data_IF_387877034639
#
_entry.id   IF_387877034639
#
_cell.length_a   1.000
_cell.length_b   1.000
_cell.length_c   1.000
_cell.angle_alpha   90.00
_cell.angle_beta   90.00
_cell.angle_gamma   90.00
#
_symmetry.space_group_name_H-M   'P 1'
#
loop_
_entity.id
_entity.type
_entity.pdbx_description
1 polymer ?
2 non-polymer ?
3 non-polymer ?
4 non-polymer ?
5 non-polymer ?
6 water ?
#
# COMPACT_ATOMS: atom_id res chain seq x y z
N UNK A 1 11.44 -14.53 14.96
CA UNK A 1 11.97 -14.60 13.56
C UNK A 1 13.32 -13.87 13.45
N UNK A 2 14.12 -13.92 14.51
CA UNK A 2 15.44 -13.26 14.58
C UNK A 2 16.41 -13.78 13.53
N UNK A 3 16.29 -15.05 13.17
CA UNK A 3 17.13 -15.65 12.14
C UNK A 3 16.88 -15.12 10.72
N UNK A 4 15.87 -14.28 10.53
CA UNK A 4 15.62 -13.65 9.21
C UNK A 4 16.15 -12.23 9.12
N UNK A 5 16.52 -11.66 10.25
CA UNK A 5 16.88 -10.24 10.29
C UNK A 5 18.20 -9.94 9.61
N UNK A 6 18.28 -8.73 9.07
CA UNK A 6 19.42 -8.17 8.43
C UNK A 6 19.94 -7.03 9.34
N UNK A 7 21.25 -6.93 9.46
CA UNK A 7 21.88 -5.98 10.37
C UNK A 7 22.48 -4.85 9.55
N UNK A 8 22.14 -3.60 9.84
CA UNK A 8 22.71 -2.48 9.09
C UNK A 8 24.21 -2.26 9.40
N UNK A 9 25.01 -2.27 8.37
CA UNK A 9 26.44 -1.99 8.50
C UNK A 9 26.77 -0.58 8.11
N UNK A 10 26.09 -0.04 7.08
CA UNK A 10 26.36 1.33 6.72
C UNK A 10 25.11 1.95 6.15
N UNK A 11 25.00 3.26 6.32
CA UNK A 11 23.89 4.04 5.71
C UNK A 11 24.39 5.35 5.10
N UNK A 12 23.66 5.84 4.12
CA UNK A 12 23.92 7.15 3.60
C UNK A 12 22.66 7.62 2.91
N UNK A 13 22.47 8.92 2.82
CA UNK A 13 21.44 9.45 1.97
C UNK A 13 22.01 9.56 0.56
N UNK A 14 21.58 8.67 -0.33
CA UNK A 14 22.19 8.62 -1.67
C UNK A 14 21.59 9.69 -2.59
N UNK A 15 20.35 10.09 -2.36
CA UNK A 15 19.74 11.08 -3.28
C UNK A 15 18.71 11.92 -2.57
N UNK A 16 18.68 13.21 -2.89
CA UNK A 16 17.56 14.06 -2.48
C UNK A 16 17.04 14.81 -3.71
N UNK A 17 15.80 14.55 -4.08
CA UNK A 17 15.17 15.27 -5.17
C UNK A 17 14.47 16.49 -4.65
N UNK A 18 13.53 16.98 -5.45
CA UNK A 18 12.64 18.06 -5.01
C UNK A 18 11.84 17.60 -3.79
N UNK A 19 11.33 16.37 -3.83
CA UNK A 19 10.55 15.82 -2.75
C UNK A 19 11.06 14.55 -2.13
N UNK A 20 11.66 13.67 -2.91
CA UNK A 20 11.97 12.34 -2.42
C UNK A 20 13.41 12.22 -1.95
N UNK A 21 13.58 11.60 -0.80
CA UNK A 21 14.90 11.33 -0.23
C UNK A 21 15.11 9.82 -0.18
N UNK A 22 16.24 9.36 -0.70
CA UNK A 22 16.55 7.93 -0.74
C UNK A 22 17.75 7.60 0.14
N UNK A 23 17.57 6.63 1.04
CA UNK A 23 18.66 6.08 1.84
C UNK A 23 19.17 4.79 1.13
N UNK A 24 20.49 4.64 1.09
CA UNK A 24 21.13 3.42 0.60
C UNK A 24 21.95 2.79 1.74
N UNK A 25 21.61 1.56 2.11
CA UNK A 25 22.24 0.86 3.22
C UNK A 25 23.00 -0.35 2.72
N UNK A 26 24.06 -0.69 3.44
CA UNK A 26 24.65 -1.99 3.30
C UNK A 26 24.27 -2.77 4.54
N UNK A 27 23.76 -3.98 4.35
CA UNK A 27 23.30 -4.82 5.46
C UNK A 27 23.97 -6.19 5.47
N UNK A 28 24.15 -6.73 6.66
CA UNK A 28 24.58 -8.11 6.76
C UNK A 28 23.38 -9.03 6.94
N UNK A 29 23.24 -9.97 6.01
CA UNK A 29 22.08 -10.82 5.94
C UNK A 29 22.31 -12.13 6.71
N UNK A 30 21.28 -12.98 6.83
CA UNK A 30 21.46 -14.23 7.62
C UNK A 30 22.57 -15.19 7.13
N UNK A 31 23.01 -15.02 5.90
CA UNK A 31 24.15 -15.78 5.38
C UNK A 31 25.50 -15.16 5.76
N UNK A 32 25.49 -14.09 6.56
CA UNK A 32 26.72 -13.37 6.90
C UNK A 32 27.30 -12.54 5.78
N UNK A 33 26.68 -12.53 4.59
CA UNK A 33 27.12 -11.73 3.46
C UNK A 33 26.48 -10.31 3.46
N UNK A 34 27.01 -9.43 2.61
CA UNK A 34 26.59 -8.01 2.58
C UNK A 34 25.77 -7.70 1.33
N UNK A 35 24.61 -7.05 1.53
CA UNK A 35 23.73 -6.69 0.42
C UNK A 35 23.32 -5.23 0.53
N UNK A 36 23.00 -4.64 -0.60
CA UNK A 36 22.53 -3.28 -0.65
C UNK A 36 21.01 -3.27 -0.44
N UNK A 37 20.53 -2.28 0.28
CA UNK A 37 19.09 -2.04 0.44
C UNK A 37 18.86 -0.56 0.18
N UNK A 38 17.77 -0.22 -0.54
CA UNK A 38 17.47 1.16 -0.91
C UNK A 38 16.04 1.42 -0.60
N UNK A 39 15.74 2.58 -0.02
CA UNK A 39 14.39 2.90 0.38
C UNK A 39 14.20 4.39 0.58
N UNK A 40 12.97 4.84 0.35
CA UNK A 40 12.57 6.24 0.57
C UNK A 40 12.37 6.51 2.07
N UNK A 41 12.84 7.66 2.53
CA UNK A 41 12.64 8.10 3.90
C UNK A 41 11.39 9.01 3.86
N UNK A 42 10.36 8.59 4.57
CA UNK A 42 9.06 9.23 4.51
C UNK A 42 8.70 9.58 5.96
N UNK A 43 8.01 10.72 6.17
CA UNK A 43 7.72 11.18 7.53
C UNK A 43 6.65 10.37 8.29
N UNK A 44 5.96 9.48 7.59
CA UNK A 44 4.73 8.89 8.08
C UNK A 44 3.52 9.72 7.70
N UNK A 45 2.35 9.16 7.97
CA UNK A 45 1.11 9.81 7.52
C UNK A 45 -0.10 9.39 8.35
N UNK A 46 -1.21 10.08 8.11
CA UNK A 46 -2.50 9.71 8.67
C UNK A 46 -3.59 9.74 7.59
N UNK A 47 -4.57 8.85 7.73
CA UNK A 47 -5.77 8.86 6.93
C UNK A 47 -7.00 8.66 7.84
N UNK A 48 -8.14 9.24 7.47
CA UNK A 48 -9.32 8.98 8.27
C UNK A 48 -10.57 8.67 7.49
N UNK A 49 -11.48 7.99 8.18
CA UNK A 49 -12.75 7.56 7.65
C UNK A 49 -13.77 8.43 8.31
N UNK A 50 -14.31 9.43 7.61
CA UNK A 50 -15.17 10.40 8.30
C UNK A 50 -16.64 10.03 8.08
N UNK A 51 -17.26 9.54 9.14
CA UNK A 51 -18.61 8.97 9.06
C UNK A 51 -19.68 9.97 9.50
N UNK A 52 -20.52 10.35 8.55
CA UNK A 52 -21.52 11.38 8.73
C UNK A 52 -22.74 10.83 9.46
N UNK A 53 -23.53 11.75 10.06
CA UNK A 53 -24.80 11.33 10.68
C UNK A 53 -25.70 10.51 9.74
N UNK A 54 -25.74 10.84 8.45
CA UNK A 54 -26.63 10.11 7.53
C UNK A 54 -26.09 8.74 7.11
N UNK A 55 -24.93 8.35 7.64
CA UNK A 55 -24.32 7.08 7.32
C UNK A 55 -23.37 7.09 6.13
N UNK A 56 -23.32 8.19 5.37
CA UNK A 56 -22.37 8.25 4.26
C UNK A 56 -21.00 8.59 4.85
N UNK A 57 -19.95 8.36 4.07
CA UNK A 57 -18.61 8.76 4.45
C UNK A 57 -18.16 9.90 3.54
N UNK A 58 -17.38 10.81 4.09
CA UNK A 58 -16.80 11.89 3.32
C UNK A 58 -15.53 11.39 2.64
N UNK A 59 -15.49 11.52 1.33
CA UNK A 59 -14.31 11.11 0.53
C UNK A 59 -13.92 12.22 -0.41
N UNK A 60 -12.82 12.01 -1.15
CA UNK A 60 -12.34 12.97 -2.12
C UNK A 60 -11.99 12.31 -3.43
N UNK A 61 -12.09 13.11 -4.49
CA UNK A 61 -11.46 12.77 -5.77
C UNK A 61 -10.21 13.63 -5.87
N UNK A 62 -9.10 13.00 -6.23
CA UNK A 62 -7.82 13.70 -6.36
C UNK A 62 -7.01 13.07 -7.49
N UNK A 63 -6.46 13.90 -8.38
CA UNK A 63 -5.59 13.41 -9.44
C UNK A 63 -4.23 13.08 -8.85
N UNK A 64 -3.68 11.94 -9.25
CA UNK A 64 -2.34 11.47 -8.79
C UNK A 64 -1.46 11.21 -10.00
N UNK A 65 -0.53 12.14 -10.27
CA UNK A 65 0.28 12.10 -11.45
C UNK A 65 1.17 10.85 -11.57
N UNK A 66 1.58 10.28 -10.45
CA UNK A 66 2.43 9.11 -10.48
C UNK A 66 1.73 7.96 -11.19
N UNK A 67 0.41 7.90 -11.10
CA UNK A 67 -0.40 6.87 -11.79
C UNK A 67 -1.22 7.39 -12.98
N UNK A 68 -1.19 8.69 -13.22
CA UNK A 68 -1.92 9.36 -14.28
C UNK A 68 -3.42 9.16 -14.17
N UNK A 69 -3.96 9.10 -12.95
CA UNK A 69 -5.41 9.03 -12.85
C UNK A 69 -5.96 9.68 -11.62
N UNK A 70 -7.28 9.83 -11.63
CA UNK A 70 -8.02 10.40 -10.52
C UNK A 70 -8.44 9.23 -9.62
N UNK A 71 -8.17 9.38 -8.33
CA UNK A 71 -8.50 8.37 -7.35
C UNK A 71 -9.59 8.86 -6.43
N UNK A 72 -10.42 7.93 -6.01
CA UNK A 72 -11.33 8.13 -4.88
C UNK A 72 -10.56 7.77 -3.62
N UNK A 73 -10.43 8.72 -2.71
CA UNK A 73 -9.61 8.50 -1.52
C UNK A 73 -10.34 8.93 -0.26
N UNK A 74 -9.95 8.37 0.88
CA UNK A 74 -10.27 8.97 2.14
C UNK A 74 -9.22 10.09 2.37
N UNK A 75 -9.58 11.15 3.14
CA UNK A 75 -8.63 12.24 3.31
C UNK A 75 -7.43 11.79 4.10
N UNK A 76 -6.29 12.38 3.77
CA UNK A 76 -5.02 12.00 4.36
C UNK A 76 -3.97 13.07 4.17
N UNK A 77 -2.89 12.95 4.92
CA UNK A 77 -1.69 13.69 4.61
C UNK A 77 -0.51 13.26 5.48
N UNK A 78 0.63 13.89 5.22
CA UNK A 78 1.87 13.56 5.85
C UNK A 78 1.98 14.17 7.24
N UNK A 79 2.68 13.44 8.07
CA UNK A 79 2.99 13.83 9.41
C UNK A 79 4.00 15.00 9.36
N UNK A 80 3.70 16.08 10.05
CA UNK A 80 4.57 17.26 10.00
C UNK A 80 5.27 17.47 11.31
N UNK A 81 6.56 17.83 11.24
CA UNK A 81 7.36 18.15 12.43
C UNK A 81 7.30 17.04 13.50
N UNK A 82 7.25 15.79 13.07
CA UNK A 82 7.08 14.66 14.00
C UNK A 82 5.87 14.73 14.99
N UNK A 83 4.81 15.43 14.61
CA UNK A 83 3.60 15.50 15.43
C UNK A 83 2.91 14.14 15.66
N UNK A 84 2.06 14.09 16.67
CA UNK A 84 1.17 12.94 16.85
C UNK A 84 0.26 12.84 15.60
N UNK A 85 0.06 11.63 15.08
CA UNK A 85 -0.72 11.52 13.84
C UNK A 85 -2.18 11.90 14.05
N UNK A 86 -2.68 11.88 15.29
CA UNK A 86 -4.04 12.35 15.53
C UNK A 86 -4.18 13.83 15.13
N UNK A 87 -3.14 14.63 15.40
CA UNK A 87 -3.14 16.01 14.96
C UNK A 87 -3.09 16.09 13.44
N UNK A 88 -2.27 15.26 12.81
CA UNK A 88 -2.24 15.21 11.35
C UNK A 88 -3.63 14.95 10.78
N UNK A 89 -4.30 13.95 11.34
CA UNK A 89 -5.63 13.56 10.87
C UNK A 89 -6.64 14.71 11.05
N UNK A 90 -6.60 15.39 12.20
CA UNK A 90 -7.58 16.47 12.44
C UNK A 90 -7.37 17.60 11.44
N UNK A 91 -6.11 17.99 11.24
CA UNK A 91 -5.77 19.05 10.32
C UNK A 91 -6.16 18.69 8.90
N UNK A 92 -5.79 17.49 8.44
CA UNK A 92 -6.11 17.11 7.09
C UNK A 92 -7.62 16.97 6.84
N UNK A 93 -8.37 16.45 7.81
CA UNK A 93 -9.82 16.37 7.63
C UNK A 93 -10.34 17.81 7.41
N UNK A 94 -9.84 18.76 8.23
CA UNK A 94 -10.31 20.13 8.14
C UNK A 94 -9.92 20.79 6.81
N UNK A 95 -8.65 20.71 6.44
CA UNK A 95 -8.18 21.33 5.23
C UNK A 95 -8.74 20.71 3.96
N UNK A 96 -8.75 19.37 3.86
CA UNK A 96 -9.17 18.76 2.60
C UNK A 96 -10.67 18.73 2.40
N UNK A 97 -11.45 18.72 3.48
CA UNK A 97 -12.90 18.54 3.37
C UNK A 97 -13.73 19.56 4.16
N UNK A 98 -13.09 20.33 5.03
CA UNK A 98 -13.80 21.28 5.88
C UNK A 98 -14.50 20.73 7.12
N UNK A 99 -14.26 19.46 7.46
CA UNK A 99 -14.93 18.88 8.61
C UNK A 99 -14.09 18.85 9.86
N UNK A 100 -14.78 18.92 11.00
CA UNK A 100 -14.24 18.55 12.30
C UNK A 100 -15.04 17.40 12.87
N UNK A 101 -14.41 16.66 13.76
CA UNK A 101 -14.99 15.48 14.38
C UNK A 101 -14.79 15.51 15.87
N UNK A 102 -15.86 15.20 16.59
CA UNK A 102 -15.76 15.08 18.06
C UNK A 102 -15.19 13.76 18.55
N UNK A 103 -15.36 12.69 17.78
CA UNK A 103 -14.98 11.38 18.24
C UNK A 103 -13.95 10.78 17.26
N UNK A 104 -12.75 10.58 17.76
CA UNK A 104 -11.63 9.98 16.99
C UNK A 104 -11.24 8.66 17.59
N UNK A 105 -11.05 7.66 16.74
CA UNK A 105 -10.66 6.35 17.20
C UNK A 105 -9.54 5.86 16.30
N UNK A 106 -8.43 5.46 16.89
CA UNK A 106 -7.34 4.87 16.11
C UNK A 106 -7.75 3.45 15.74
N UNK A 107 -7.58 3.07 14.47
CA UNK A 107 -7.91 1.69 14.04
C UNK A 107 -6.66 0.79 13.91
N UNK A 108 -5.72 1.24 13.10
CA UNK A 108 -4.56 0.40 12.77
C UNK A 108 -3.51 1.20 12.01
N UNK A 109 -2.29 0.64 11.95
CA UNK A 109 -1.20 1.22 11.19
C UNK A 109 -0.84 0.31 10.04
N UNK A 110 -0.74 0.87 8.84
CA UNK A 110 -0.37 0.12 7.65
C UNK A 110 0.98 0.60 7.10
N UNK A 111 1.62 -0.27 6.35
CA UNK A 111 2.90 0.02 5.69
C UNK A 111 2.70 -0.26 4.20
N UNK A 112 2.60 0.81 3.41
CA UNK A 112 2.22 0.63 2.00
C UNK A 112 3.32 0.28 1.05
N UNK A 113 4.57 0.30 1.50
CA UNK A 113 5.69 0.11 0.58
C UNK A 113 6.82 -0.64 1.29
N UNK A 114 6.55 -1.83 1.82
CA UNK A 114 7.55 -2.51 2.64
C UNK A 114 8.89 -2.83 1.89
N UNK A 115 8.84 -2.92 0.55
CA UNK A 115 9.99 -3.16 -0.29
C UNK A 115 10.89 -1.93 -0.48
N UNK A 116 10.36 -0.72 -0.32
CA UNK A 116 11.17 0.47 -0.68
C UNK A 116 10.79 1.83 -0.10
N UNK A 117 10.05 1.84 1.00
CA UNK A 117 9.83 3.05 1.76
C UNK A 117 9.54 2.69 3.23
N UNK A 118 9.95 3.58 4.15
CA UNK A 118 9.67 3.36 5.54
C UNK A 118 8.31 3.97 5.95
N UNK A 119 7.55 4.43 4.98
CA UNK A 119 6.23 5.04 5.22
C UNK A 119 5.31 4.17 6.06
N UNK A 120 4.70 4.75 7.09
CA UNK A 120 3.55 4.13 7.75
C UNK A 120 2.41 5.13 7.68
N UNK A 121 1.20 4.60 7.71
CA UNK A 121 -0.01 5.41 7.70
C UNK A 121 -0.91 4.95 8.87
N UNK A 122 -1.22 5.87 9.76
CA UNK A 122 -2.13 5.55 10.85
C UNK A 122 -3.53 5.89 10.39
N UNK A 123 -4.43 4.93 10.51
CA UNK A 123 -5.83 5.06 10.05
C UNK A 123 -6.74 5.26 11.27
N UNK A 124 -7.61 6.25 11.16
CA UNK A 124 -8.54 6.65 12.20
C UNK A 124 -9.96 6.61 11.68
N UNK A 125 -10.90 6.32 12.58
CA UNK A 125 -12.34 6.49 12.35
C UNK A 125 -12.77 7.81 13.02
N UNK A 126 -13.40 8.71 12.24
CA UNK A 126 -13.89 9.97 12.75
C UNK A 126 -15.43 10.03 12.70
N UNK A 127 -16.02 10.29 13.86
CA UNK A 127 -17.45 10.36 14.03
C UNK A 127 -17.84 11.68 14.73
N UNK A 128 -19.15 11.96 14.66
CA UNK A 128 -19.74 13.17 15.19
C UNK A 128 -19.11 14.39 14.56
N UNK A 129 -19.40 14.54 13.26
CA UNK A 129 -18.79 15.51 12.39
C UNK A 129 -19.61 16.76 12.34
N UNK A 130 -18.93 17.88 12.15
CA UNK A 130 -19.57 19.12 11.77
C UNK A 130 -18.75 19.80 10.70
N UNK A 131 -19.42 20.50 9.80
CA UNK A 131 -18.78 21.10 8.62
C UNK A 131 -18.37 22.55 8.87
N UNK A 132 -17.25 22.96 8.29
CA UNK A 132 -16.79 24.36 8.23
C UNK A 132 -16.44 24.66 6.77
N UNK A 133 -15.17 24.80 6.44
CA UNK A 133 -14.74 25.20 5.09
C UNK A 133 -13.43 24.50 4.67
N UNK A 134 -13.42 23.94 3.47
CA UNK A 134 -12.22 23.34 2.92
C UNK A 134 -11.16 24.44 2.74
N UNK A 135 -9.90 24.15 3.09
CA UNK A 135 -8.79 25.12 2.90
C UNK A 135 -7.59 24.46 2.18
N UNK A 136 -7.49 24.66 0.87
CA UNK A 136 -6.51 23.97 0.06
C UNK A 136 -5.25 24.77 -0.14
N UNK A 137 -4.12 24.08 -0.22
CA UNK A 137 -2.85 24.69 -0.57
C UNK A 137 -2.81 25.11 -2.05
N UNK A 138 -1.86 26.00 -2.38
CA UNK A 138 -1.49 26.22 -3.78
C UNK A 138 -0.93 24.87 -4.25
N UNK A 139 -1.43 24.38 -5.38
CA UNK A 139 -0.93 23.11 -5.93
C UNK A 139 -1.70 21.88 -5.49
N UNK A 140 -2.73 22.10 -4.67
CA UNK A 140 -3.59 21.01 -4.16
C UNK A 140 -5.01 21.18 -4.69
N UNK A 141 -5.51 20.12 -5.32
CA UNK A 141 -6.75 20.16 -6.08
C UNK A 141 -7.59 18.96 -5.68
N UNK A 142 -8.76 19.22 -5.08
CA UNK A 142 -9.50 18.17 -4.36
C UNK A 142 -10.99 18.45 -4.48
N UNK A 143 -11.76 17.44 -4.87
CA UNK A 143 -13.20 17.56 -4.88
C UNK A 143 -13.77 16.65 -3.81
N UNK A 144 -14.67 17.20 -3.00
CA UNK A 144 -15.21 16.44 -1.87
C UNK A 144 -16.52 15.76 -2.29
N UNK A 145 -16.71 14.51 -1.88
CA UNK A 145 -17.94 13.74 -2.19
C UNK A 145 -18.42 12.95 -0.97
N UNK A 146 -19.72 12.63 -0.95
CA UNK A 146 -20.29 11.74 0.09
C UNK A 146 -20.56 10.43 -0.59
N UNK A 147 -20.15 9.35 0.05
CA UNK A 147 -20.28 8.04 -0.51
C UNK A 147 -21.00 7.10 0.45
N UNK A 148 -21.97 6.35 -0.09
CA UNK A 148 -22.69 5.39 0.73
C UNK A 148 -21.76 4.18 0.91
N UNK A 149 -21.60 3.67 2.15
CA UNK A 149 -20.64 2.57 2.34
C UNK A 149 -20.94 1.34 1.50
N UNK A 150 -22.22 1.02 1.29
CA UNK A 150 -22.56 -0.12 0.42
C UNK A 150 -22.08 0.10 -1.01
N UNK A 151 -22.20 1.33 -1.52
CA UNK A 151 -21.73 1.68 -2.85
C UNK A 151 -20.21 1.61 -2.88
N UNK A 152 -19.57 2.03 -1.78
CA UNK A 152 -18.10 1.95 -1.71
C UNK A 152 -17.60 0.52 -1.84
N UNK A 153 -18.20 -0.41 -1.11
CA UNK A 153 -17.79 -1.80 -1.13
C UNK A 153 -17.96 -2.39 -2.54
N UNK A 154 -19.01 -1.97 -3.26
CA UNK A 154 -19.23 -2.45 -4.64
C UNK A 154 -18.13 -1.86 -5.56
N UNK A 155 -17.74 -0.62 -5.32
CA UNK A 155 -16.64 -0.04 -6.06
C UNK A 155 -15.35 -0.78 -5.77
N UNK A 156 -15.10 -1.21 -4.53
CA UNK A 156 -13.90 -1.97 -4.22
C UNK A 156 -13.86 -3.23 -5.06
N UNK A 157 -14.96 -3.98 -5.02
CA UNK A 157 -15.07 -5.21 -5.78
C UNK A 157 -14.81 -4.98 -7.27
N UNK A 158 -15.33 -3.88 -7.81
CA UNK A 158 -15.18 -3.55 -9.23
C UNK A 158 -13.82 -2.98 -9.62
N UNK A 159 -12.89 -2.88 -8.67
CA UNK A 159 -11.54 -2.43 -8.98
C UNK A 159 -11.39 -0.92 -8.98
N UNK A 160 -12.43 -0.20 -8.53
CA UNK A 160 -12.49 1.26 -8.64
C UNK A 160 -12.03 2.03 -7.41
N UNK A 161 -11.44 1.32 -6.46
CA UNK A 161 -10.87 1.88 -5.22
C UNK A 161 -9.49 1.27 -5.04
N UNK A 162 -8.67 1.43 -6.07
CA UNK A 162 -7.37 0.79 -6.09
C UNK A 162 -6.33 1.39 -5.13
N UNK A 163 -6.56 2.60 -4.63
CA UNK A 163 -5.71 3.18 -3.61
C UNK A 163 -5.70 2.35 -2.34
N UNK A 164 -4.58 1.74 -2.02
CA UNK A 164 -4.54 0.79 -0.89
C UNK A 164 -5.04 1.36 0.41
N UNK A 165 -4.69 2.59 0.75
CA UNK A 165 -5.09 3.09 2.09
C UNK A 165 -6.60 3.20 2.19
N UNK A 166 -7.21 3.68 1.12
CA UNK A 166 -8.65 3.88 1.03
C UNK A 166 -9.40 2.55 0.99
N UNK A 167 -8.88 1.58 0.22
CA UNK A 167 -9.48 0.27 0.16
C UNK A 167 -9.45 -0.41 1.50
N UNK A 168 -8.30 -0.31 2.18
CA UNK A 168 -8.18 -0.83 3.53
C UNK A 168 -9.18 -0.13 4.44
N UNK A 169 -9.32 1.19 4.32
CA UNK A 169 -10.35 1.92 5.09
C UNK A 169 -11.75 1.39 4.91
N UNK A 170 -12.07 1.12 3.64
CA UNK A 170 -13.38 0.57 3.27
C UNK A 170 -13.65 -0.75 3.96
N UNK A 171 -12.66 -1.64 3.98
CA UNK A 171 -12.82 -2.92 4.64
C UNK A 171 -12.92 -2.81 6.15
N UNK A 172 -12.14 -1.91 6.74
CA UNK A 172 -12.27 -1.69 8.20
C UNK A 172 -13.64 -1.09 8.56
N UNK A 173 -14.12 -0.15 7.75
CA UNK A 173 -15.45 0.44 7.91
C UNK A 173 -16.54 -0.60 7.81
N UNK A 174 -16.43 -1.49 6.83
CA UNK A 174 -17.39 -2.59 6.62
C UNK A 174 -17.45 -3.45 7.88
N UNK A 175 -16.30 -3.82 8.42
CA UNK A 175 -16.26 -4.60 9.68
C UNK A 175 -16.91 -3.83 10.85
N UNK A 176 -16.66 -2.53 10.90
CA UNK A 176 -17.19 -1.69 11.94
C UNK A 176 -18.72 -1.57 11.84
N UNK A 177 -19.22 -1.30 10.64
CA UNK A 177 -20.64 -1.12 10.39
C UNK A 177 -21.44 -2.39 10.60
N UNK A 178 -20.82 -3.53 10.34
CA UNK A 178 -21.47 -4.82 10.59
C UNK A 178 -21.41 -5.26 12.05
N UNK A 179 -20.68 -4.55 12.89
CA UNK A 179 -20.51 -4.88 14.30
C UNK A 179 -19.52 -6.01 14.57
N UNK A 180 -18.65 -6.32 13.61
CA UNK A 180 -17.69 -7.42 13.81
C UNK A 180 -16.50 -6.87 14.54
N UNK A 181 -16.03 -5.69 14.13
CA UNK A 181 -14.88 -5.08 14.77
C UNK A 181 -15.25 -3.70 15.29
N UNK A 182 -15.30 -3.55 16.61
CA UNK A 182 -15.53 -2.25 17.24
C UNK A 182 -15.10 -2.21 18.70
N UNK B 3 -10.98 17.81 -15.33
CA UNK B 3 -10.72 19.14 -14.68
C UNK B 3 -9.91 19.01 -13.38
N UNK B 4 -9.46 17.79 -13.02
CA UNK B 4 -8.38 17.61 -12.03
C UNK B 4 -7.06 17.20 -12.72
N UNK B 5 -7.15 16.72 -13.95
CA UNK B 5 -6.01 16.15 -14.63
C UNK B 5 -4.90 17.17 -14.78
N UNK B 6 -3.67 16.75 -14.52
CA UNK B 6 -2.48 17.56 -14.72
C UNK B 6 -1.81 17.14 -16.01
N UNK B 7 -1.31 18.11 -16.77
CA UNK B 7 -0.74 17.84 -18.09
C UNK B 7 0.80 17.86 -18.03
N UNK B 8 1.43 16.82 -18.53
CA UNK B 8 2.87 16.71 -18.48
C UNK B 8 3.48 17.69 -19.47
N UNK B 9 4.37 18.52 -18.99
CA UNK B 9 5.13 19.47 -19.85
C UNK B 9 6.51 18.93 -20.20
N UNK B 10 7.15 18.26 -19.25
CA UNK B 10 8.46 17.63 -19.50
C UNK B 10 8.64 16.49 -18.51
N UNK B 11 9.55 15.57 -18.86
CA UNK B 11 9.92 14.41 -18.05
C UNK B 11 11.44 14.21 -18.04
N UNK B 12 11.97 13.69 -16.95
CA UNK B 12 13.32 13.19 -16.94
C UNK B 12 13.51 12.20 -15.81
N UNK B 13 14.46 11.31 -16.00
CA UNK B 13 14.81 10.33 -14.98
C UNK B 13 15.93 10.95 -14.19
N UNK B 14 15.64 11.36 -12.96
CA UNK B 14 16.63 12.14 -12.18
C UNK B 14 17.53 11.26 -11.33
N UNK B 15 17.07 10.06 -11.01
CA UNK B 15 17.87 9.16 -10.18
C UNK B 15 17.70 7.71 -10.61
N UNK B 16 18.80 6.98 -10.64
CA UNK B 16 18.78 5.53 -10.78
C UNK B 16 19.88 4.94 -9.88
N UNK B 17 19.46 4.24 -8.83
CA UNK B 17 20.37 3.63 -7.88
C UNK B 17 20.47 2.15 -8.17
N UNK B 18 20.76 1.39 -7.13
CA UNK B 18 20.86 -0.07 -7.27
C UNK B 18 19.54 -0.65 -7.68
N UNK B 19 18.45 -0.15 -7.08
CA UNK B 19 17.14 -0.69 -7.29
C UNK B 19 16.12 0.35 -7.70
N UNK B 20 16.25 1.57 -7.20
CA UNK B 20 15.20 2.56 -7.44
C UNK B 20 15.52 3.54 -8.56
N UNK B 21 14.48 3.90 -9.29
CA UNK B 21 14.53 4.88 -10.36
C UNK B 21 13.49 5.94 -10.11
N UNK B 22 13.86 7.21 -10.20
CA UNK B 22 12.94 8.34 -9.94
C UNK B 22 12.75 9.14 -11.21
N UNK B 23 11.48 9.34 -11.54
CA UNK B 23 11.10 10.24 -12.59
C UNK B 23 10.70 11.60 -12.02
N UNK B 24 11.08 12.67 -12.70
CA UNK B 24 10.66 14.02 -12.30
C UNK B 24 10.01 14.70 -13.49
N UNK B 25 8.74 15.09 -13.32
CA UNK B 25 7.99 15.75 -14.35
C UNK B 25 7.66 17.18 -13.94
N UNK B 26 7.56 18.05 -14.95
CA UNK B 26 6.92 19.34 -14.83
C UNK B 26 5.53 19.17 -15.38
N UNK B 27 4.52 19.58 -14.60
CA UNK B 27 3.13 19.48 -15.03
C UNK B 27 2.43 20.82 -14.94
N UNK B 28 1.39 20.96 -15.76
CA UNK B 28 0.48 22.10 -15.64
C UNK B 28 -0.78 21.62 -14.97
N UNK B 29 -1.15 22.25 -13.86
CA UNK B 29 -2.27 21.81 -13.03
C UNK B 29 -3.54 22.57 -13.39
N UNK B 30 -4.67 22.21 -12.74
CA UNK B 30 -5.94 22.93 -13.02
C UNK B 30 -5.94 24.45 -12.78
N UNK B 31 -5.07 24.96 -11.91
CA UNK B 31 -4.92 26.40 -11.74
C UNK B 31 -4.08 27.07 -12.86
N UNK B 32 -3.69 26.29 -13.86
CA UNK B 32 -2.84 26.73 -14.97
C UNK B 32 -1.39 26.97 -14.63
N UNK B 33 -1.01 26.68 -13.39
CA UNK B 33 0.35 26.83 -12.92
C UNK B 33 1.18 25.55 -13.09
N UNK B 34 2.51 25.72 -13.01
CA UNK B 34 3.49 24.63 -13.22
C UNK B 34 3.99 24.08 -11.88
N UNK B 35 4.03 22.76 -11.76
CA UNK B 35 4.46 22.10 -10.54
C UNK B 35 5.38 20.94 -10.89
N UNK B 36 6.21 20.60 -9.93
CA UNK B 36 7.05 19.42 -10.04
C UNK B 36 6.32 18.21 -9.45
N UNK B 37 6.42 17.08 -10.16
CA UNK B 37 5.91 15.80 -9.67
C UNK B 37 7.05 14.80 -9.75
N UNK B 38 7.29 14.08 -8.66
CA UNK B 38 8.40 13.17 -8.54
C UNK B 38 7.91 11.84 -8.04
N UNK B 39 8.27 10.74 -8.71
CA UNK B 39 7.79 9.42 -8.33
C UNK B 39 8.72 8.29 -8.84
N UNK B 40 8.68 7.19 -8.10
CA UNK B 40 9.37 5.98 -8.47
C UNK B 40 8.75 5.33 -9.69
N UNK B 41 9.62 4.89 -10.61
CA UNK B 41 9.25 4.13 -11.79
C UNK B 41 9.40 2.68 -11.40
N UNK B 42 8.28 1.99 -11.30
CA UNK B 42 8.23 0.62 -10.82
C UNK B 42 7.69 -0.22 -11.94
N UNK B 43 8.23 -1.43 -12.15
CA UNK B 43 7.74 -2.29 -13.28
C UNK B 43 6.35 -2.93 -13.11
N UNK B 44 5.75 -2.83 -11.93
CA UNK B 44 4.54 -3.56 -11.58
C UNK B 44 4.88 -4.88 -10.92
N UNK B 45 3.87 -5.56 -10.41
CA UNK B 45 4.07 -6.70 -9.54
C UNK B 45 2.81 -7.54 -9.47
N UNK B 46 3.00 -8.76 -8.99
CA UNK B 46 1.91 -9.66 -8.74
C UNK B 46 2.04 -10.18 -7.32
N UNK B 47 0.88 -10.50 -6.73
CA UNK B 47 0.82 -11.16 -5.45
C UNK B 47 -0.24 -12.24 -5.53
N UNK B 48 -0.04 -13.33 -4.80
CA UNK B 48 -1.08 -14.32 -4.83
C UNK B 48 -1.35 -15.02 -3.51
N UNK B 49 -2.58 -15.50 -3.46
CA UNK B 49 -3.17 -16.08 -2.29
C UNK B 49 -3.28 -17.57 -2.59
N UNK B 50 -2.39 -18.39 -2.02
CA UNK B 50 -2.43 -19.79 -2.46
C UNK B 50 -3.26 -20.58 -1.47
N UNK B 51 -4.38 -21.11 -1.93
CA UNK B 51 -5.36 -21.77 -1.07
C UNK B 51 -5.22 -23.28 -1.17
N UNK B 52 -4.97 -23.90 -0.01
CA UNK B 52 -4.69 -25.34 0.11
C UNK B 52 -6.01 -26.11 0.23
N UNK B 53 -5.99 -27.43 -0.04
CA UNK B 53 -7.22 -28.23 0.12
C UNK B 53 -7.73 -28.33 1.57
N UNK B 54 -6.82 -28.18 2.53
CA UNK B 54 -7.22 -28.16 3.95
C UNK B 54 -7.83 -26.81 4.40
N UNK B 55 -8.00 -25.87 3.48
CA UNK B 55 -8.55 -24.53 3.78
C UNK B 55 -7.58 -23.48 4.29
N UNK B 56 -6.33 -23.84 4.53
CA UNK B 56 -5.33 -22.88 4.96
C UNK B 56 -4.73 -22.21 3.70
N UNK B 57 -4.03 -21.11 3.92
CA UNK B 57 -3.33 -20.44 2.85
C UNK B 57 -1.84 -20.47 3.14
N UNK B 58 -1.07 -20.51 2.07
CA UNK B 58 0.34 -20.48 2.12
C UNK B 58 0.81 -19.01 2.18
N UNK B 59 1.60 -18.72 3.20
CA UNK B 59 2.14 -17.39 3.36
C UNK B 59 3.61 -17.46 3.63
N UNK B 60 4.23 -16.29 3.78
CA UNK B 60 5.65 -16.22 4.09
C UNK B 60 5.95 -15.24 5.21
N UNK B 61 7.04 -15.48 5.89
CA UNK B 61 7.72 -14.49 6.75
C UNK B 61 8.96 -14.03 6.00
N UNK B 62 9.13 -12.72 5.93
CA UNK B 62 10.26 -12.09 5.25
C UNK B 62 10.64 -10.82 5.96
N UNK B 63 11.94 -10.62 6.15
CA UNK B 63 12.44 -9.40 6.75
C UNK B 63 12.43 -8.31 5.70
N UNK B 64 12.04 -7.11 6.09
CA UNK B 64 11.97 -5.97 5.15
C UNK B 64 12.74 -4.82 5.75
N UNK B 65 13.94 -4.60 5.19
CA UNK B 65 14.83 -3.61 5.80
C UNK B 65 14.28 -2.18 5.80
N UNK B 66 13.48 -1.83 4.80
CA UNK B 66 12.92 -0.47 4.74
C UNK B 66 12.14 -0.13 6.00
N UNK B 67 11.53 -1.12 6.64
CA UNK B 67 10.74 -0.88 7.84
C UNK B 67 11.35 -1.50 9.07
N UNK B 68 12.43 -2.26 8.88
CA UNK B 68 13.16 -2.89 9.98
C UNK B 68 12.35 -3.92 10.78
N UNK B 69 11.53 -4.73 10.14
CA UNK B 69 10.90 -5.82 10.80
C UNK B 69 10.54 -6.94 9.85
N UNK B 70 10.15 -8.04 10.45
CA UNK B 70 9.70 -9.20 9.71
C UNK B 70 8.20 -9.06 9.49
N UNK B 71 7.80 -9.29 8.24
CA UNK B 71 6.41 -9.28 7.86
C UNK B 71 5.88 -10.64 7.51
N UNK B 72 4.58 -10.82 7.83
CA UNK B 72 3.76 -11.85 7.27
C UNK B 72 3.19 -11.32 5.95
N UNK B 73 3.45 -12.06 4.87
CA UNK B 73 3.11 -11.60 3.51
C UNK B 73 2.51 -12.75 2.73
N UNK B 74 1.69 -12.43 1.73
CA UNK B 74 1.44 -13.38 0.67
C UNK B 74 2.61 -13.23 -0.29
N UNK B 75 2.96 -14.32 -0.99
CA UNK B 75 4.13 -14.25 -1.85
C UNK B 75 3.90 -13.28 -3.01
N UNK B 76 4.97 -12.67 -3.47
CA UNK B 76 4.83 -11.64 -4.52
C UNK B 76 6.13 -11.40 -5.19
N UNK B 77 6.08 -10.71 -6.33
CA UNK B 77 7.28 -10.14 -6.88
C UNK B 77 7.05 -9.21 -8.07
N UNK B 78 8.15 -8.64 -8.56
CA UNK B 78 8.12 -7.64 -9.62
C UNK B 78 8.03 -8.26 -11.00
N UNK B 79 7.28 -7.62 -11.87
CA UNK B 79 7.19 -7.98 -13.27
C UNK B 79 8.53 -7.89 -13.98
N UNK B 80 8.85 -8.93 -14.73
CA UNK B 80 10.10 -9.01 -15.45
C UNK B 80 9.83 -8.81 -16.94
N UNK B 81 10.58 -7.88 -17.53
CA UNK B 81 10.54 -7.65 -18.97
C UNK B 81 9.11 -7.49 -19.51
N UNK B 82 8.33 -6.67 -18.81
CA UNK B 82 6.92 -6.46 -19.12
C UNK B 82 6.11 -7.75 -19.50
N UNK B 83 6.45 -8.87 -18.89
CA UNK B 83 5.63 -10.08 -19.01
C UNK B 83 4.22 -9.84 -18.43
N UNK B 84 3.28 -10.71 -18.78
CA UNK B 84 1.91 -10.75 -18.18
C UNK B 84 2.11 -11.03 -16.69
N UNK B 85 1.39 -10.34 -15.80
CA UNK B 85 1.59 -10.54 -14.36
C UNK B 85 1.23 -11.92 -13.90
N UNK B 86 0.42 -12.67 -14.65
CA UNK B 86 0.17 -14.06 -14.27
C UNK B 86 1.44 -14.88 -14.36
N UNK B 87 2.28 -14.61 -15.36
CA UNK B 87 3.61 -15.23 -15.45
C UNK B 87 4.50 -14.88 -14.25
N UNK B 88 4.47 -13.62 -13.86
CA UNK B 88 5.15 -13.19 -12.66
C UNK B 88 4.69 -13.99 -11.44
N UNK B 89 3.37 -14.09 -11.27
CA UNK B 89 2.76 -14.80 -10.15
C UNK B 89 3.17 -16.27 -10.13
N UNK B 90 3.11 -16.94 -11.28
CA UNK B 90 3.51 -18.34 -11.32
C UNK B 90 4.96 -18.55 -10.91
N UNK B 91 5.85 -17.74 -11.45
CA UNK B 91 7.27 -17.84 -11.10
C UNK B 91 7.54 -17.56 -9.65
N UNK B 92 7.01 -16.45 -9.13
CA UNK B 92 7.22 -16.11 -7.71
C UNK B 92 6.57 -17.09 -6.75
N UNK B 93 5.40 -17.63 -7.08
CA UNK B 93 4.84 -18.67 -6.21
C UNK B 93 5.82 -19.85 -6.10
N UNK B 94 6.38 -20.27 -7.22
CA UNK B 94 7.33 -21.38 -7.21
C UNK B 94 8.64 -21.02 -6.51
N UNK B 95 9.22 -19.88 -6.84
CA UNK B 95 10.51 -19.49 -6.26
C UNK B 95 10.41 -19.22 -4.76
N UNK B 96 9.40 -18.46 -4.37
CA UNK B 96 9.28 -18.09 -2.93
C UNK B 96 8.76 -19.16 -2.00
N UNK B 97 7.85 -19.99 -2.49
CA UNK B 97 7.18 -20.96 -1.65
C UNK B 97 7.36 -22.43 -2.06
N UNK B 98 7.79 -22.65 -3.30
CA UNK B 98 7.92 -24.01 -3.80
C UNK B 98 6.65 -24.57 -4.33
N UNK B 99 5.58 -23.78 -4.43
CA UNK B 99 4.32 -24.29 -4.99
C UNK B 99 4.04 -23.94 -6.47
N UNK B 100 3.30 -24.83 -7.13
CA UNK B 100 2.71 -24.60 -8.44
C UNK B 100 1.23 -24.75 -8.26
N UNK B 101 0.46 -24.09 -9.13
CA UNK B 101 -1.01 -24.14 -9.06
C UNK B 101 -1.58 -24.30 -10.47
N UNK B 102 -2.65 -25.09 -10.58
CA UNK B 102 -3.26 -25.32 -11.89
C UNK B 102 -4.44 -24.42 -12.15
N UNK B 103 -4.97 -23.78 -11.09
CA UNK B 103 -6.13 -22.92 -11.17
C UNK B 103 -5.82 -21.51 -10.63
N UNK B 104 -5.81 -20.53 -11.53
CA UNK B 104 -5.46 -19.16 -11.21
C UNK B 104 -6.62 -18.27 -11.54
N UNK B 105 -6.85 -17.25 -10.71
CA UNK B 105 -7.93 -16.34 -10.93
C UNK B 105 -7.50 -14.94 -10.53
N UNK B 106 -7.57 -14.00 -11.46
CA UNK B 106 -7.33 -12.58 -11.13
C UNK B 106 -8.42 -12.03 -10.22
N UNK B 107 -8.01 -11.30 -9.17
CA UNK B 107 -8.94 -10.70 -8.25
C UNK B 107 -9.08 -9.21 -8.49
N UNK B 108 -7.99 -8.49 -8.39
CA UNK B 108 -8.03 -7.04 -8.50
C UNK B 108 -6.61 -6.45 -8.62
N UNK B 109 -6.54 -5.18 -9.03
CA UNK B 109 -5.30 -4.42 -9.11
C UNK B 109 -5.32 -3.30 -8.08
N UNK B 110 -4.21 -3.20 -7.34
CA UNK B 110 -4.06 -2.15 -6.31
C UNK B 110 -2.87 -1.26 -6.64
N UNK B 111 -2.92 -0.03 -6.15
CA UNK B 111 -1.85 0.96 -6.27
C UNK B 111 -1.41 1.36 -4.86
N UNK B 112 -0.24 0.88 -4.41
CA UNK B 112 0.15 1.04 -3.02
C UNK B 112 0.76 2.37 -2.65
N UNK B 113 1.12 3.17 -3.63
CA UNK B 113 1.87 4.37 -3.38
C UNK B 113 1.46 5.51 -4.32
N UNK B 114 0.17 5.86 -4.34
CA UNK B 114 -0.28 6.80 -5.36
C UNK B 114 0.38 8.17 -5.30
N UNK B 115 0.92 8.57 -4.14
CA UNK B 115 1.61 9.86 -4.01
C UNK B 115 2.99 9.89 -4.62
N UNK B 116 3.63 8.74 -4.82
CA UNK B 116 5.05 8.77 -5.23
C UNK B 116 5.63 7.52 -5.89
N UNK B 117 4.76 6.66 -6.41
CA UNK B 117 5.21 5.55 -7.27
C UNK B 117 4.14 5.16 -8.28
N UNK B 118 4.54 4.72 -9.46
CA UNK B 118 3.55 4.22 -10.40
C UNK B 118 3.27 2.73 -10.21
N UNK B 119 3.73 2.16 -9.11
CA UNK B 119 3.56 0.76 -8.85
C UNK B 119 2.08 0.36 -8.87
N UNK B 120 1.80 -0.75 -9.58
CA UNK B 120 0.55 -1.47 -9.41
C UNK B 120 0.91 -2.93 -9.01
N UNK B 121 0.01 -3.56 -8.28
CA UNK B 121 0.13 -4.96 -7.92
C UNK B 121 -1.17 -5.62 -8.32
N UNK B 122 -1.06 -6.71 -9.10
CA UNK B 122 -2.19 -7.53 -9.48
C UNK B 122 -2.24 -8.70 -8.53
N UNK B 123 -3.39 -8.87 -7.87
CA UNK B 123 -3.62 -9.90 -6.89
C UNK B 123 -4.41 -11.06 -7.54
N UNK B 124 -3.93 -12.27 -7.28
CA UNK B 124 -4.51 -13.50 -7.82
C UNK B 124 -4.83 -14.50 -6.69
N UNK B 125 -5.84 -15.33 -6.94
CA UNK B 125 -6.09 -16.50 -6.13
C UNK B 125 -5.57 -17.73 -6.89
N UNK B 126 -4.81 -18.57 -6.23
CA UNK B 126 -4.25 -19.78 -6.79
C UNK B 126 -4.78 -20.99 -6.04
N UNK B 127 -5.26 -21.96 -6.80
CA UNK B 127 -5.75 -23.21 -6.21
C UNK B 127 -5.28 -24.42 -6.97
N UNK B 128 -5.49 -25.58 -6.36
CA UNK B 128 -5.08 -26.87 -6.95
C UNK B 128 -3.57 -26.95 -7.01
N UNK B 129 -3.00 -27.13 -5.83
CA UNK B 129 -1.59 -26.85 -5.62
C UNK B 129 -0.75 -28.11 -5.58
N UNK B 130 0.50 -27.99 -6.04
CA UNK B 130 1.55 -29.01 -5.87
C UNK B 130 2.79 -28.44 -5.21
N UNK B 131 3.31 -29.13 -4.20
CA UNK B 131 4.43 -28.63 -3.42
C UNK B 131 5.74 -29.18 -3.96
N UNK B 132 6.51 -28.34 -4.62
CA UNK B 132 7.86 -28.67 -5.05
C UNK B 132 8.86 -28.06 -4.07
N UNK B 133 9.82 -27.25 -4.50
CA UNK B 133 10.68 -26.59 -3.53
C UNK B 133 10.99 -25.15 -3.90
N UNK B 134 11.36 -24.35 -2.92
CA UNK B 134 11.75 -22.95 -3.12
C UNK B 134 13.02 -22.86 -3.96
N UNK B 135 13.17 -21.74 -4.63
CA UNK B 135 14.36 -21.45 -5.40
C UNK B 135 14.58 -19.98 -5.23
N UNK B 136 15.27 -19.61 -4.15
CA UNK B 136 15.44 -18.23 -3.78
C UNK B 136 16.67 -17.65 -4.44
N UNK B 137 16.64 -16.34 -4.69
CA UNK B 137 17.78 -15.61 -5.26
C UNK B 137 18.77 -15.30 -4.15
N UNK B 138 20.04 -15.07 -4.48
CA UNK B 138 20.99 -14.59 -3.47
C UNK B 138 20.49 -13.26 -2.95
N UNK B 139 20.52 -13.11 -1.62
CA UNK B 139 19.97 -11.92 -0.96
C UNK B 139 18.53 -12.05 -0.51
N UNK B 140 17.90 -13.16 -0.88
CA UNK B 140 16.49 -13.41 -0.54
C UNK B 140 16.38 -14.48 0.53
N UNK B 141 15.65 -14.16 1.60
CA UNK B 141 15.49 -15.03 2.75
C UNK B 141 14.03 -15.07 3.13
N UNK B 142 13.42 -16.23 2.97
CA UNK B 142 11.96 -16.41 3.11
C UNK B 142 11.62 -17.72 3.80
N UNK B 143 10.77 -17.65 4.82
CA UNK B 143 10.17 -18.83 5.41
C UNK B 143 8.75 -18.98 5.03
N UNK B 144 8.37 -20.21 4.74
CA UNK B 144 7.04 -20.51 4.32
C UNK B 144 6.22 -20.97 5.51
N UNK B 145 5.02 -20.43 5.65
CA UNK B 145 4.11 -20.85 6.73
C UNK B 145 2.72 -21.09 6.22
N UNK B 146 2.01 -21.95 6.90
CA UNK B 146 0.66 -22.23 6.56
C UNK B 146 -0.25 -21.52 7.56
N UNK B 147 -1.23 -20.77 7.10
CA UNK B 147 -2.05 -19.92 7.99
C UNK B 147 -3.55 -20.15 7.81
N UNK B 148 -4.26 -20.29 8.94
CA UNK B 148 -5.74 -20.39 8.87
C UNK B 148 -6.31 -19.03 8.62
N UNK B 149 -7.23 -18.91 7.67
CA UNK B 149 -7.81 -17.61 7.38
C UNK B 149 -8.46 -16.94 8.59
N UNK B 150 -9.10 -17.72 9.47
CA UNK B 150 -9.68 -17.09 10.66
C UNK B 150 -8.59 -16.45 11.50
N UNK B 151 -7.46 -17.13 11.63
CA UNK B 151 -6.33 -16.62 12.38
C UNK B 151 -5.75 -15.37 11.72
N UNK B 152 -5.76 -15.36 10.38
CA UNK B 152 -5.23 -14.23 9.61
C UNK B 152 -6.06 -12.99 9.88
N UNK B 153 -7.37 -13.16 9.89
CA UNK B 153 -8.25 -12.03 10.11
C UNK B 153 -8.08 -11.42 11.51
N UNK B 154 -7.88 -12.27 12.51
CA UNK B 154 -7.57 -11.80 13.86
C UNK B 154 -6.22 -11.09 13.91
N UNK B 155 -5.23 -11.60 13.19
CA UNK B 155 -3.95 -10.92 13.06
C UNK B 155 -4.09 -9.52 12.41
N UNK B 156 -4.95 -9.43 11.39
CA UNK B 156 -5.18 -8.14 10.75
C UNK B 156 -5.74 -7.15 11.76
N UNK B 157 -6.78 -7.57 12.49
CA UNK B 157 -7.39 -6.70 13.52
C UNK B 157 -6.41 -6.21 14.56
N UNK B 158 -5.50 -7.09 14.95
CA UNK B 158 -4.48 -6.81 15.95
C UNK B 158 -3.31 -5.98 15.45
N UNK B 159 -3.31 -5.59 14.17
CA UNK B 159 -2.23 -4.78 13.61
C UNK B 159 -1.01 -5.56 13.17
N UNK B 160 -1.12 -6.89 13.12
CA UNK B 160 0.03 -7.75 12.83
C UNK B 160 0.13 -8.18 11.35
N UNK B 161 -0.71 -7.60 10.50
CA UNK B 161 -0.61 -7.78 9.04
C UNK B 161 -0.58 -6.40 8.41
N UNK B 162 0.40 -5.59 8.78
CA UNK B 162 0.46 -4.20 8.32
C UNK B 162 0.87 -4.00 6.83
N UNK B 163 1.40 -5.05 6.20
CA UNK B 163 1.71 -4.98 4.78
C UNK B 163 0.43 -4.80 3.98
N UNK B 164 0.28 -3.68 3.27
CA UNK B 164 -0.99 -3.36 2.63
C UNK B 164 -1.43 -4.44 1.64
N UNK B 165 -0.53 -4.99 0.84
CA UNK B 165 -0.96 -5.96 -0.19
C UNK B 165 -1.54 -7.23 0.46
N UNK B 166 -0.90 -7.67 1.55
CA UNK B 166 -1.29 -8.89 2.25
C UNK B 166 -2.60 -8.67 3.02
N UNK B 167 -2.72 -7.52 3.68
CA UNK B 167 -3.96 -7.20 4.39
C UNK B 167 -5.14 -7.14 3.42
N UNK B 168 -4.94 -6.49 2.27
CA UNK B 168 -5.96 -6.47 1.24
C UNK B 168 -6.33 -7.89 0.76
N UNK B 169 -5.31 -8.72 0.55
CA UNK B 169 -5.53 -10.13 0.17
C UNK B 169 -6.36 -10.87 1.20
N UNK B 170 -6.06 -10.61 2.48
CA UNK B 170 -6.84 -11.17 3.59
C UNK B 170 -8.32 -10.80 3.52
N UNK B 171 -8.60 -9.51 3.35
CA UNK B 171 -9.97 -9.03 3.20
C UNK B 171 -10.69 -9.60 2.00
N UNK B 172 -10.01 -9.69 0.84
CA UNK B 172 -10.63 -10.30 -0.34
C UNK B 172 -10.92 -11.79 -0.08
N UNK B 173 -9.96 -12.49 0.52
CA UNK B 173 -10.14 -13.92 0.85
C UNK B 173 -11.32 -14.13 1.79
N UNK B 174 -11.47 -13.23 2.78
CA UNK B 174 -12.57 -13.29 3.76
C UNK B 174 -13.91 -13.17 3.03
N UNK B 175 -13.98 -12.22 2.11
CA UNK B 175 -15.19 -12.07 1.26
C UNK B 175 -15.50 -13.30 0.40
N UNK B 176 -14.45 -13.86 -0.22
CA UNK B 176 -14.56 -15.09 -1.02
C UNK B 176 -15.00 -16.26 -0.13
N UNK B 177 -14.39 -16.42 1.03
CA UNK B 177 -14.72 -17.56 1.89
C UNK B 177 -16.10 -17.43 2.49
N UNK B 178 -16.51 -16.21 2.76
CA UNK B 178 -17.84 -15.97 3.30
C UNK B 178 -18.93 -16.05 2.22
N UNK B 179 -18.56 -16.26 0.96
CA UNK B 179 -19.52 -16.40 -0.12
C UNK B 179 -20.10 -15.09 -0.62
N UNK B 180 -19.57 -13.96 -0.15
CA UNK B 180 -20.11 -12.66 -0.50
C UNK B 180 -19.63 -12.22 -1.86
N UNK B 181 -18.35 -12.45 -2.12
CA UNK B 181 -17.75 -12.17 -3.42
C UNK B 181 -17.20 -13.49 -3.97
#
# INVERSE_FOLDING_TARGET
>A
MKHLEEKTLSTRQIFKGRYLKIEQDQVQAPDGRTYTREYILHPGAAMMIPLLPNGNVVMIHQYRHAVKKVFLEFPAGKRDHNEETLLTAKRELLEETGYEAKDWKFLTTIHPVIGYSNEHIDLYLARDLTHLEQRLDQGQFIEVVEVKPADLMQLVLEGKVSDVKTQIGAFWLDKFLRGEWN
>B
MKHLEEKTLSTRQIFKGRYLKIEQDQVQAPDGRTYTREYILHPGAAMMIPLLPNGNVVMIHQYRHAVKKVFLEFPAGKRDHNEETLLTAKRELLEETGYEAKDWKFLTTIHPVIGYSNEHIDLYLARDLTHLEQRLDQGQFIEVVEVKPADLMQLVLEGKVSDVKTQIGAFWLDKFLRGEWN
#
